data_IF_844070352754
#
_entry.id   IF_844070352754
#
_cell.length_a   1.000
_cell.length_b   1.000
_cell.length_c   1.000
_cell.angle_alpha   90.00
_cell.angle_beta   90.00
_cell.angle_gamma   90.00
#
_symmetry.space_group_name_H-M   'P 1'
#
loop_
_entity.id
_entity.type
_entity.pdbx_description
1 polymer ?
#
# COMPACT_ATOMS: atom_id res chain seq x y z
N UNK A 1 17.68 20.16 25.25
CA UNK A 1 16.16 20.22 24.74
C UNK A 1 16.04 20.66 23.33
N UNK A 2 16.68 21.70 23.17
CA UNK A 2 16.87 22.25 22.00
C UNK A 2 17.75 21.66 20.87
N UNK A 3 18.82 20.87 21.25
CA UNK A 3 20.05 20.66 20.18
C UNK A 3 19.42 19.11 19.22
N UNK A 4 18.44 18.87 20.11
CA UNK A 4 17.88 17.54 19.89
C UNK A 4 16.68 17.61 18.69
N UNK A 5 15.59 18.88 18.96
CA UNK A 5 15.03 19.39 18.00
C UNK A 5 15.71 20.12 16.65
N UNK A 6 16.71 20.75 16.77
CA UNK A 6 17.65 21.01 15.54
C UNK A 6 18.30 19.44 14.66
N UNK A 7 18.71 19.22 15.00
CA UNK A 7 19.01 17.74 14.58
C UNK A 7 17.98 17.27 13.68
N UNK A 8 16.58 16.91 14.31
CA UNK A 8 15.41 15.89 14.18
C UNK A 8 14.79 16.95 12.81
N UNK A 9 15.01 18.39 13.06
CA UNK A 9 14.57 18.73 11.62
C UNK A 9 15.80 18.85 10.17
N UNK A 10 17.22 19.25 10.62
CA UNK A 10 18.00 19.58 9.88
C UNK A 10 18.66 17.94 8.98
N UNK A 11 18.73 17.07 9.43
CA UNK A 11 19.01 16.33 9.38
C UNK A 11 18.21 15.47 8.08
N UNK A 12 16.57 15.31 7.95
CA UNK A 12 16.16 14.75 6.85
C UNK A 12 16.39 16.08 5.35
N UNK A 13 16.52 17.42 5.92
CA UNK A 13 16.49 18.35 5.23
C UNK A 13 17.87 18.58 4.48
N UNK A 14 19.00 17.94 4.81
CA UNK A 14 20.66 17.83 4.03
C UNK A 14 20.30 16.34 4.00
N UNK A 15 19.75 15.29 4.06
CA UNK A 15 19.48 14.01 2.78
C UNK A 15 18.80 14.45 1.86
N UNK A 16 17.35 14.71 1.94
CA UNK A 16 17.25 15.06 0.55
C UNK A 16 18.03 16.54 -0.01
N UNK A 17 18.31 17.48 0.41
CA UNK A 17 19.54 17.96 -0.29
C UNK A 17 20.59 17.42 -0.82
N UNK A 18 21.10 16.09 -0.11
CA UNK A 18 21.95 15.25 -0.81
C UNK A 18 21.50 14.48 -1.78
N UNK A 19 20.16 13.78 -1.93
CA UNK A 19 19.61 12.71 -2.89
C UNK A 19 19.61 13.92 -4.17
N UNK A 20 19.31 15.39 -3.94
CA UNK A 20 19.39 15.92 -5.11
C UNK A 20 20.19 16.55 -5.92
N UNK A 21 21.19 16.74 -4.78
CA UNK A 21 22.72 17.09 -5.61
C UNK A 21 23.01 15.61 -6.72
N UNK A 22 23.17 14.67 -5.57
CA UNK A 22 23.76 13.51 -6.32
C UNK A 22 22.64 13.21 -7.93
N UNK A 23 21.51 12.95 -7.75
CA UNK A 23 20.51 13.13 -8.99
C UNK A 23 21.21 14.15 -10.00
N UNK A 24 21.68 15.67 -9.56
CA UNK A 24 21.66 16.63 -10.38
C UNK A 24 23.09 15.77 -10.75
N UNK A 25 24.16 15.63 -10.34
CA UNK A 25 25.96 15.41 -10.86
C UNK A 25 25.71 14.23 -11.86
N UNK A 26 24.60 13.07 -11.58
CA UNK A 26 24.24 11.98 -12.37
C UNK A 26 23.65 12.26 -13.72
N UNK A 27 22.60 13.73 -13.38
CA UNK A 27 21.91 13.62 -14.95
C UNK A 27 23.23 14.34 -15.77
N UNK A 28 24.18 14.99 -15.24
CA UNK A 28 24.97 15.90 -16.04
C UNK A 28 26.63 14.79 -16.54
N UNK A 29 27.02 13.88 -15.51
CA UNK A 29 28.30 13.29 -15.81
C UNK A 29 28.13 12.00 -16.21
N UNK A 30 26.69 11.53 -15.98
CA UNK A 30 26.59 9.84 -16.50
C UNK A 30 25.89 9.19 -17.44
N UNK A 31 24.24 10.00 -16.96
CA UNK A 31 23.47 9.61 -17.97
C UNK A 31 22.80 10.97 -18.58
N UNK A 32 23.47 11.11 -19.64
CA UNK A 32 22.53 13.07 -20.18
C UNK A 32 21.56 12.82 -20.69
N UNK A 33 20.93 11.45 -21.33
CA UNK A 33 19.42 11.29 -21.34
C UNK A 33 18.26 11.77 -19.83
N UNK A 34 19.04 11.50 -18.89
CA UNK A 34 18.27 11.47 -17.79
C UNK A 34 18.20 13.14 -17.52
N UNK A 35 16.88 13.77 -17.46
CA UNK A 35 16.69 15.23 -17.36
C UNK A 35 17.06 15.37 -15.80
N UNK A 36 17.98 16.77 -15.20
CA UNK A 36 18.34 17.14 -14.12
C UNK A 36 17.06 17.59 -14.08
N UNK A 37 17.35 17.85 -12.04
CA UNK A 37 16.22 18.55 -11.33
C UNK A 37 15.13 19.55 -12.08
N UNK A 38 15.84 20.70 -12.39
CA UNK A 38 15.36 21.88 -13.09
C UNK A 38 14.75 21.59 -14.07
N UNK A 39 15.44 20.93 -14.88
CA UNK A 39 14.77 20.29 -16.08
C UNK A 39 13.45 19.79 -16.22
N UNK A 40 13.53 19.22 -15.15
CA UNK A 40 12.04 18.14 -14.67
C UNK A 40 10.97 18.88 -14.38
N UNK A 41 10.99 20.05 -13.54
CA UNK A 41 10.21 21.00 -13.28
C UNK A 41 9.59 21.49 -14.03
N UNK A 42 10.37 22.56 -15.19
CA UNK A 42 10.16 22.90 -16.07
C UNK A 42 9.00 22.75 -16.90
N UNK A 43 9.43 21.19 -17.31
CA UNK A 43 8.90 20.32 -18.23
C UNK A 43 7.57 19.64 -17.41
N UNK A 44 7.41 19.48 -16.62
CA UNK A 44 6.54 18.92 -15.43
C UNK A 44 5.54 19.54 -14.22
N UNK A 45 6.08 20.61 -15.00
CA UNK A 45 5.13 22.12 -13.80
C UNK A 45 3.79 22.11 -14.11
N UNK A 46 3.13 21.68 -15.51
CA UNK A 46 1.88 21.71 -15.46
C UNK A 46 0.79 20.78 -14.71
N UNK A 47 1.45 19.78 -15.10
CA UNK A 47 0.64 19.02 -14.28
C UNK A 47 0.49 19.01 -12.88
N UNK A 48 1.57 19.57 -11.84
CA UNK A 48 1.13 20.02 -10.65
C UNK A 48 0.71 21.08 -10.03
N UNK A 49 0.66 22.04 -11.06
CA UNK A 49 0.26 23.26 -10.80
C UNK A 49 -1.35 23.24 -11.25
N UNK A 50 -1.86 22.58 -12.23
CA UNK A 50 -3.23 22.37 -12.56
C UNK A 50 -3.05 20.50 -12.13
N UNK A 51 -3.89 20.43 -11.29
CA UNK A 51 -3.65 19.00 -10.76
C UNK A 51 -4.59 18.26 -11.38
N UNK A 52 -5.55 18.87 -11.98
CA UNK A 52 -7.38 18.87 -11.99
C UNK A 52 -7.40 18.49 -13.61
N UNK A 53 -6.40 19.29 -14.39
CA UNK A 53 -6.65 19.64 -16.16
C UNK A 53 -7.28 18.09 -16.42
N UNK A 54 -7.80 18.04 -18.14
CA UNK A 54 -8.31 16.85 -18.68
C UNK A 54 -7.77 17.12 -20.00
N UNK A 55 -6.83 17.14 -21.02
CA UNK A 55 -6.93 17.23 -21.94
C UNK A 55 -6.53 16.18 -23.06
N UNK A 56 -6.98 14.94 -22.55
CA UNK A 56 -7.40 13.66 -22.99
C UNK A 56 -7.55 12.54 -22.11
N UNK A 57 -7.46 11.05 -22.38
CA UNK A 57 -7.37 10.46 -21.62
C UNK A 57 -6.26 9.63 -20.62
N UNK A 58 -5.12 9.90 -21.10
CA UNK A 58 -4.02 9.84 -20.15
C UNK A 58 -3.36 11.55 -19.73
N UNK A 59 -3.43 12.39 -20.71
CA UNK A 59 -2.68 13.33 -20.76
C UNK A 59 -3.81 14.42 -19.98
N UNK A 60 -3.49 14.45 -18.52
CA UNK A 60 -4.27 14.59 -17.24
C UNK A 60 -3.53 15.12 -16.21
N UNK A 61 -4.16 16.25 -15.33
CA UNK A 61 -3.29 16.64 -14.66
C UNK A 61 -3.01 15.33 -13.13
N UNK A 62 -2.05 15.31 -12.02
CA UNK A 62 -1.18 14.41 -11.65
C UNK A 62 -2.23 14.18 -10.29
N UNK A 63 -2.75 15.23 -9.43
CA UNK A 63 -4.24 14.97 -9.05
C UNK A 63 -5.18 13.69 -9.27
N UNK A 64 -5.50 14.10 -10.67
CA UNK A 64 -6.86 13.64 -10.95
C UNK A 64 -6.14 12.23 -11.30
N UNK A 65 -5.11 11.76 -12.17
CA UNK A 65 -4.84 10.39 -11.98
C UNK A 65 -4.45 9.77 -10.92
N UNK A 66 -3.98 10.32 -9.64
CA UNK A 66 -3.33 10.33 -8.85
C UNK A 66 -5.38 9.36 -7.85
N UNK A 67 -6.33 10.40 -8.25
CA UNK A 67 -7.13 10.03 -7.57
C UNK A 67 -7.68 8.69 -8.27
N UNK A 68 -7.60 8.62 -9.28
CA UNK A 68 -8.20 7.60 -10.09
C UNK A 68 -7.77 6.16 -9.31
N UNK A 69 -6.17 6.04 -9.25
CA UNK A 69 -5.14 5.09 -8.72
C UNK A 69 -5.97 4.55 -7.23
N UNK A 70 -6.20 5.49 -6.59
CA UNK A 70 -6.47 5.94 -4.61
C UNK A 70 -7.87 5.25 -4.96
N UNK A 71 -8.89 5.38 -5.72
CA UNK A 71 -10.25 4.96 -5.83
C UNK A 71 -10.07 3.32 -5.82
N UNK A 72 -8.88 2.80 -6.70
CA UNK A 72 -9.45 1.39 -7.53
C UNK A 72 -8.07 0.84 -5.96
N UNK A 73 -7.23 1.76 -5.39
CA UNK A 73 -6.94 0.57 -4.01
C UNK A 73 -7.79 1.12 -3.40
N UNK A 74 -8.66 2.22 -2.58
CA UNK A 74 -9.48 1.91 -1.56
C UNK A 74 -10.40 0.31 -1.59
N UNK A 75 -11.25 0.44 -3.13
CA UNK A 75 -11.74 -0.68 -3.49
C UNK A 75 -11.47 -1.95 -2.82
N UNK A 76 -9.90 -2.08 -3.74
CA UNK A 76 -9.12 -3.40 -3.33
C UNK A 76 -9.00 -3.53 -1.96
N UNK A 77 -8.73 -2.45 -1.37
CA UNK A 77 -8.13 -2.72 0.08
C UNK A 77 -9.19 -2.99 0.93
N UNK A 78 -10.01 -1.93 1.01
CA UNK A 78 -11.42 -2.68 1.44
C UNK A 78 -11.93 -4.07 1.59
N UNK A 79 -12.06 -5.17 -0.02
CA UNK A 79 -12.18 -6.07 0.33
C UNK A 79 -11.37 -6.80 0.66
N UNK A 80 -9.89 -6.78 0.48
CA UNK A 80 -8.59 -7.70 1.34
C UNK A 80 -8.51 -7.05 2.73
N UNK A 81 -9.30 -6.53 3.06
CA UNK A 81 -9.45 -6.47 4.44
C UNK A 81 -10.72 -7.21 4.94
N UNK A 82 -11.82 -6.90 3.93
CA UNK A 82 -13.29 -7.79 4.40
C UNK A 82 -13.07 -9.38 4.40
N UNK A 83 -11.99 -9.50 3.81
CA UNK A 83 -11.72 -11.20 3.24
C UNK A 83 -10.79 -11.78 4.30
N UNK A 84 -9.72 -11.15 4.57
CA UNK A 84 -8.33 -11.13 4.73
C UNK A 84 -8.43 -11.31 7.11
N UNK A 85 -9.31 -10.60 7.02
CA UNK A 85 -9.99 -10.24 8.44
C UNK A 85 -10.26 -11.40 8.92
N UNK A 86 -11.52 -11.56 8.64
CA UNK A 86 -12.44 -13.40 9.44
C UNK A 86 -11.43 -14.49 9.07
N UNK A 87 -10.54 -14.28 7.90
CA UNK A 87 -9.66 -15.52 7.50
C UNK A 87 -8.55 -15.95 8.45
N UNK A 88 -8.20 -14.47 8.60
CA UNK A 88 -7.10 -14.56 9.72
C UNK A 88 -7.41 -14.71 11.15
N UNK A 89 -8.94 -14.13 11.51
CA UNK A 89 -9.23 -14.99 13.00
C UNK A 89 -9.72 -16.39 12.86
N UNK A 90 -10.22 -16.82 11.61
CA UNK A 90 -10.23 -18.51 11.70
C UNK A 90 -8.66 -19.11 11.60
N UNK A 91 -7.86 -18.80 11.02
CA UNK A 91 -6.55 -19.06 11.56
C UNK A 91 -5.98 -19.13 12.75
N UNK A 92 -6.29 -18.34 13.60
CA UNK A 92 -5.74 -18.16 14.82
C UNK A 92 -6.24 -18.63 15.59
N UNK A 93 -7.69 -18.80 15.45
CA UNK A 93 -8.17 -19.35 16.96
C UNK A 93 -8.58 -20.94 16.14
N UNK A 94 -8.45 -21.42 15.44
CA UNK A 94 -8.73 -22.86 14.87
C UNK A 94 -7.22 -23.60 14.91
N UNK A 95 -6.88 -24.57 15.61
CA UNK A 95 -5.44 -25.27 15.48
C UNK A 95 -6.04 -26.08 13.76
N UNK A 96 -6.96 -26.66 14.14
CA UNK A 96 -7.35 -27.28 12.97
C UNK A 96 -7.25 -26.69 11.36
N UNK A 97 -7.99 -25.47 11.38
CA UNK A 97 -8.07 -24.81 10.27
C UNK A 97 -6.51 -24.38 10.19
N UNK A 98 -5.90 -24.28 11.05
CA UNK A 98 -4.22 -23.74 10.67
C UNK A 98 -3.83 -24.53 9.61
N UNK A 99 -3.73 -26.24 10.54
CA UNK A 99 -3.09 -26.92 10.02
C UNK A 99 -3.44 -27.21 8.49
N UNK A 100 -4.93 -27.19 8.31
CA UNK A 100 -5.21 -27.58 6.69
C UNK A 100 -4.89 -26.27 5.99
N UNK A 101 -5.24 -24.85 6.18
CA UNK A 101 -5.19 -23.77 5.34
C UNK A 101 -3.34 -22.99 5.48
N UNK A 102 -2.84 -22.70 6.08
CA UNK A 102 -1.84 -22.49 6.47
C UNK A 102 -0.39 -22.85 4.88
N UNK A 103 -0.30 -23.99 4.05
CA UNK A 103 0.27 -24.43 3.92
C UNK A 103 -0.08 -23.79 2.25
N UNK A 104 -1.40 -23.00 2.27
CA UNK A 104 -2.03 -22.89 1.55
C UNK A 104 -1.61 -21.32 1.33
N UNK A 105 -1.73 -20.41 2.56
CA UNK A 105 -1.36 -19.37 2.74
C UNK A 105 0.26 -19.19 2.13
N UNK A 106 0.75 -20.02 2.44
CA UNK A 106 2.49 -20.00 2.43
C UNK A 106 2.74 -20.31 0.70
N UNK A 107 1.99 -21.24 0.01
CA UNK A 107 2.00 -20.98 -1.00
C UNK A 107 1.59 -20.04 -2.07
N UNK A 108 0.19 -19.44 -1.66
CA UNK A 108 -0.23 -18.43 -2.61
C UNK A 108 0.52 -16.78 -2.52
N UNK A 109 0.53 -16.51 -1.43
CA UNK A 109 2.12 -15.49 -0.86
C UNK A 109 2.60 -14.80 -1.44
N UNK A 110 4.12 -15.55 -1.71
CA UNK A 110 5.19 -15.65 -2.93
C UNK A 110 4.82 -15.47 -4.42
N UNK A 111 3.19 -15.73 -4.60
CA UNK A 111 2.89 -15.00 -6.10
C UNK A 111 2.99 -13.37 -6.40
N UNK A 112 3.68 -13.18 -7.50
CA UNK A 112 3.88 -12.19 -7.96
C UNK A 112 2.35 -11.65 -8.03
N UNK A 113 2.31 -9.89 -8.10
CA UNK A 113 1.04 -9.36 -8.20
C UNK A 113 0.74 -9.42 -9.59
N UNK A 114 2.05 -9.07 -10.46
CA UNK A 114 1.85 -9.80 -11.99
C UNK A 114 1.20 -10.73 -12.58
N UNK A 115 1.20 -11.60 -11.89
CA UNK A 115 0.99 -13.31 -12.23
C UNK A 115 -0.82 -13.09 -12.05
N UNK A 116 -1.25 -12.66 -11.17
CA UNK A 116 -2.55 -12.43 -10.80
C UNK A 116 -3.53 -11.18 -11.98
N UNK A 117 -2.59 -10.24 -12.33
CA UNK A 117 -3.59 -9.64 -13.24
C UNK A 117 -4.08 -10.19 -14.41
N UNK A 118 -3.08 -10.91 -15.48
CA UNK A 118 -3.52 -11.23 -16.41
C UNK A 118 -4.96 -12.99 -15.95
N UNK A 119 -4.96 -13.16 -15.17
CA UNK A 119 -5.76 -14.10 -14.46
C UNK A 119 -7.13 -13.41 -14.42
N UNK A 120 -6.77 -12.03 -13.56
CA UNK A 120 -7.87 -11.35 -13.32
C UNK A 120 -8.82 -10.80 -14.68
N UNK A 121 -7.71 -10.40 -15.82
CA UNK A 121 -8.45 -10.13 -17.17
C UNK A 121 -9.09 -11.51 -17.52
N UNK A 122 -8.39 -12.19 -17.81
CA UNK A 122 -9.45 -13.52 -18.02
C UNK A 122 -10.91 -14.01 -17.80
N UNK A 123 -11.08 -13.41 -16.01
CA UNK A 123 -12.29 -13.53 -15.48
C UNK A 123 -13.07 -12.50 -15.22
N UNK A 124 -12.53 -11.28 -15.62
CA UNK A 124 -13.44 -10.24 -15.34
C UNK A 124 -13.89 -9.09 -17.20
N UNK A 125 -12.64 -9.50 -17.73
CA UNK A 125 -12.58 -9.34 -19.34
C UNK A 125 -12.94 -7.77 -19.53
N UNK A 126 -12.24 -6.93 -18.65
CA UNK A 126 -12.15 -5.93 -17.89
C UNK A 126 -11.17 -5.47 -16.93
N UNK A 127 -10.54 -3.91 -17.12
CA UNK A 127 -9.34 -3.85 -16.69
C UNK A 127 -9.69 -3.50 -15.49
N UNK A 128 -11.08 -2.41 -14.69
CA UNK A 128 -11.13 -1.90 -13.37
C UNK A 128 -11.01 -3.54 -12.32
N UNK A 129 -12.30 -4.26 -12.97
CA UNK A 129 -12.41 -5.01 -11.85
C UNK A 129 -11.46 -5.66 -11.75
N UNK A 130 -10.66 -6.40 -12.68
CA UNK A 130 -9.55 -7.41 -12.77
C UNK A 130 -8.13 -6.35 -11.93
N UNK A 131 -8.17 -5.08 -11.98
CA UNK A 131 -6.88 -4.52 -10.74
C UNK A 131 -7.26 -4.30 -9.69
N UNK A 132 -8.70 -4.13 -9.31
CA UNK A 132 -9.10 -4.58 -7.94
C UNK A 132 -9.46 -5.88 -7.36
N UNK A 133 -9.69 -6.79 -8.13
CA UNK A 133 -9.39 -8.49 -8.03
C UNK A 133 -8.10 -8.57 -7.37
N UNK A 134 -7.22 -7.84 -8.22
CA UNK A 134 -5.75 -8.56 -7.99
C UNK A 134 -4.88 -7.87 -6.90
N UNK A 135 -5.61 -6.64 -6.55
CA UNK A 135 -5.15 -5.91 -4.87
C UNK A 135 -5.90 -6.58 -4.20
N UNK A 136 -6.74 -6.64 -4.05
CA UNK A 136 -7.79 -7.48 -3.04
C UNK A 136 -6.95 -9.26 -2.80
N UNK A 137 -6.63 -9.40 -3.86
CA UNK A 137 -5.92 -11.10 -3.49
C UNK A 137 -4.69 -11.00 -3.15
N UNK A 138 -4.00 -10.08 -3.35
CA UNK A 138 -2.67 -9.79 -3.11
C UNK A 138 -2.43 -8.91 -1.44
N UNK A 139 -3.21 -7.92 -1.64
CA UNK A 139 -3.39 -7.11 -0.19
C UNK A 139 -3.53 -7.81 0.97
N UNK A 140 -4.63 -9.18 0.78
CA UNK A 140 -5.04 -9.64 2.04
C UNK A 140 -4.54 -10.28 2.73
N UNK A 141 -3.14 -11.08 2.31
CA UNK A 141 -2.24 -11.53 3.13
C UNK A 141 -1.30 -11.35 3.94
N UNK A 142 -0.82 -9.94 3.81
CA UNK A 142 -0.38 -9.50 5.47
C UNK A 142 -1.48 -9.13 6.58
N UNK A 143 -2.95 -9.01 6.21
CA UNK A 143 -3.83 -8.72 6.83
C UNK A 143 -4.18 -10.15 7.97
N UNK A 144 -4.21 -11.80 6.81
CA UNK A 144 -4.69 -12.68 7.40
C UNK A 144 -3.44 -12.94 8.27
N UNK A 145 -2.01 -13.03 7.74
CA UNK A 145 -1.15 -13.43 8.43
C UNK A 145 -0.95 -12.86 9.62
N UNK A 146 -0.75 -11.48 9.62
CA UNK A 146 -0.87 -10.48 11.20
C UNK A 146 -2.07 -10.34 11.96
N UNK A 147 -3.03 -10.71 11.54
CA UNK A 147 -4.25 -11.36 12.74
C UNK A 147 -4.64 -12.28 13.12
N UNK A 148 -3.89 -13.21 12.29
CA UNK A 148 -3.31 -14.96 12.64
C UNK A 148 -2.35 -14.94 14.02
N UNK A 149 -1.71 -14.39 13.62
CA UNK A 149 0.16 -14.33 14.56
C UNK A 149 -0.64 -13.50 15.95
N UNK A 150 -1.94 -12.60 15.79
CA UNK A 150 -1.90 -11.33 16.79
C UNK A 150 -2.99 -12.51 17.65
N UNK A 151 -4.18 -13.54 16.93
CA UNK A 151 -5.01 -13.88 17.62
C UNK A 151 -4.13 -15.20 18.71
N UNK A 152 -2.69 -16.05 18.23
CA UNK A 152 -1.97 -16.49 18.75
C UNK A 152 -1.14 -15.84 19.36
N UNK A 153 -0.96 -14.94 19.58
CA UNK A 153 0.25 -14.29 20.53
C UNK A 153 -0.54 -13.78 22.17
N UNK A 154 -2.28 -13.99 21.83
CA UNK A 154 -2.95 -13.20 23.10
C UNK A 154 -2.37 -14.22 24.90
N UNK A 155 -1.88 -13.68 25.51
CA UNK A 155 -1.27 -13.91 26.98
C UNK A 155 -2.48 -15.27 27.56
N UNK A 156 -2.40 -16.49 27.86
CA UNK A 156 -3.56 -17.42 28.05
C UNK A 156 -4.31 -16.95 29.99
N UNK A 157 -3.30 -15.95 30.06
CA UNK A 157 -4.08 -15.06 31.49
C UNK A 157 -5.28 -14.56 31.32
N UNK A 158 -5.39 -14.35 29.83
CA UNK A 158 -6.42 -12.94 30.04
C UNK A 158 -7.60 -14.38 28.97
N UNK A 159 -7.00 -15.34 27.98
CA UNK A 159 -8.33 -16.31 28.16
C UNK A 159 -9.13 -17.09 29.46
N UNK A 160 -7.91 -17.27 29.98
CA UNK A 160 -8.42 -17.68 31.52
C UNK A 160 -9.24 -17.48 32.51
N UNK A 161 -9.36 -15.82 32.45
CA UNK A 161 -9.69 -15.21 33.27
C UNK A 161 -11.45 -14.46 32.60
N UNK A 162 -11.44 -14.77 31.21
CA UNK A 162 -12.52 -15.47 30.64
C UNK A 162 -13.02 -16.36 30.93
N UNK A 163 -12.42 -17.44 30.87
CA UNK A 163 -13.07 -18.81 31.50
C UNK A 163 -13.73 -18.56 32.88
N UNK A 164 -12.96 -17.92 33.92
CA UNK A 164 -13.55 -17.85 35.13
C UNK A 164 -14.65 -17.26 34.75
N UNK A 165 -14.45 -16.24 34.80
CA UNK A 165 -15.72 -15.27 34.21
C UNK A 165 -17.23 -16.00 33.55
N UNK A 166 -17.09 -17.18 33.16
CA UNK A 166 -17.68 -18.23 32.68
C UNK A 166 -18.71 -16.76 31.40
N UNK A 167 -17.60 -16.70 30.86
CA UNK A 167 -17.97 -15.80 29.47
C UNK A 167 -18.59 -16.53 27.91
N UNK A 168 -19.58 -16.43 27.65
CA UNK A 168 -20.17 -16.90 26.66
C UNK A 168 -19.20 -16.80 25.70
N UNK A 169 -19.02 -17.44 24.16
CA UNK A 169 -17.92 -17.92 22.95
C UNK A 169 -18.12 -16.32 22.37
N UNK A 170 -19.42 -16.20 22.43
CA UNK A 170 -19.53 -14.24 21.39
C UNK A 170 -18.78 -13.09 22.67
N UNK A 171 -19.22 -13.37 23.61
CA UNK A 171 -18.19 -12.34 24.32
C UNK A 171 -16.85 -12.54 24.82
N UNK A 172 -16.27 -13.96 24.81
CA UNK A 172 -14.94 -13.78 24.63
C UNK A 172 -14.24 -13.48 23.17
N UNK A 173 -14.96 -13.63 22.81
CA UNK A 173 -14.52 -12.97 21.34
C UNK A 173 -14.53 -11.64 20.93
N UNK A 174 -15.59 -10.96 21.54
CA UNK A 174 -15.84 -9.54 20.90
C UNK A 174 -15.07 -8.62 22.49
N UNK A 175 -14.90 -9.03 23.21
CA UNK A 175 -14.64 -8.29 24.82
C UNK A 175 -13.06 -8.78 24.96
N UNK A 176 -12.32 -10.01 24.29
CA UNK A 176 -11.51 -10.33 25.07
C UNK A 176 -10.47 -10.43 23.95
N UNK A 177 -10.49 -11.39 22.51
CA UNK A 177 -9.50 -12.11 21.59
C UNK A 177 -9.45 -10.84 20.36
N UNK A 178 -10.58 -10.05 20.26
CA UNK A 178 -10.54 -8.98 19.31
C UNK A 178 -9.83 -7.77 19.69
N UNK A 179 -10.22 -7.04 20.96
CA UNK A 179 -9.39 -6.32 21.31
C UNK A 179 -7.78 -6.22 21.41
N UNK A 180 -7.70 -7.68 21.95
CA UNK A 180 -6.26 -7.73 22.25
C UNK A 180 -5.57 -8.02 21.09
N UNK A 181 -6.38 -8.67 19.97
CA UNK A 181 -5.90 -8.83 18.68
C UNK A 181 -5.57 -7.26 17.87
N UNK A 182 -6.19 -6.34 18.11
CA UNK A 182 -6.29 -5.10 17.35
C UNK A 182 -4.97 -4.50 17.43
N UNK A 183 -3.84 -4.52 17.84
CA UNK A 183 -2.90 -4.09 17.13
C UNK A 183 -2.30 -4.42 16.06
N UNK A 184 -2.30 -5.92 16.06
CA UNK A 184 -1.87 -6.80 14.98
C UNK A 184 -2.42 -6.51 14.12
N UNK A 185 -3.63 -6.40 13.81
CA UNK A 185 -4.65 -6.28 12.68
C UNK A 185 -4.15 -4.78 12.35
N UNK A 186 -4.13 -3.87 12.75
CA UNK A 186 -3.77 -2.79 12.38
C UNK A 186 -2.32 -2.71 11.71
N UNK A 187 -1.55 -3.22 12.32
CA UNK A 187 0.29 -3.87 11.21
C UNK A 187 -0.47 -4.17 10.43
N UNK A 188 -1.29 -5.21 10.08
CA UNK A 188 -1.45 -6.05 9.05
C UNK A 188 -2.20 -5.06 8.00
N UNK A 189 -3.17 -4.10 8.37
CA UNK A 189 -3.46 -3.42 7.51
C UNK A 189 -2.90 -2.52 6.87
N UNK A 190 -1.58 -2.05 7.72
CA UNK A 190 -0.85 -0.90 7.10
C UNK A 190 0.41 -1.40 6.20
N UNK A 191 0.68 -2.96 6.60
CA UNK A 191 1.68 -3.78 5.30
C UNK A 191 0.41 -4.06 3.74
N UNK A 192 -0.80 -4.17 4.33
CA UNK A 192 -1.37 -4.59 3.09
C UNK A 192 -1.75 -3.10 2.29
N UNK A 193 -2.31 -2.11 2.71
CA UNK A 193 -2.50 -0.70 2.18
C UNK A 193 -1.00 -0.43 0.95
N UNK A 194 0.13 -0.49 2.09
CA UNK A 194 1.61 -0.65 1.44
C UNK A 194 1.36 -1.20 0.15
N UNK A 195 1.12 -2.67 0.48
CA UNK A 195 1.44 -3.50 -1.21
C UNK A 195 -0.15 -3.15 -2.10
N UNK A 196 -1.07 -3.09 -1.49
CA UNK A 196 -2.20 -2.63 -2.69
C UNK A 196 -1.40 -1.38 -3.20
N UNK A 197 -0.73 -0.58 -2.67
CA UNK A 197 -0.43 0.90 -3.48
C UNK A 197 0.61 0.49 -4.64
N UNK A 198 1.46 -0.29 -4.41
CA UNK A 198 2.39 -0.84 -4.92
C UNK A 198 2.11 -1.88 -6.46
N UNK A 199 0.67 -2.47 -6.38
CA UNK A 199 -0.23 -3.46 -6.98
C UNK A 199 -0.58 -2.64 -7.79
N UNK A 200 -1.75 -1.32 -7.60
CA UNK A 200 -2.14 -0.66 -8.43
C UNK A 200 -1.51 -0.22 -9.16
N UNK A 201 -0.31 0.66 -9.52
CA UNK A 201 1.03 1.01 -9.89
C UNK A 201 0.98 0.12 -11.42
N UNK A 202 1.61 -1.02 -10.75
CA UNK A 202 1.54 -2.13 -11.52
C UNK A 202 0.75 -2.69 -12.42
N UNK A 203 -0.67 -2.30 -11.93
CA UNK A 203 -1.66 -2.97 -13.00
C UNK A 203 -2.13 -2.01 -13.94
N UNK A 204 -1.93 -0.67 -13.02
CA UNK A 204 -1.99 0.84 -14.15
C UNK A 204 -1.34 0.46 -15.35
N UNK A 205 0.23 0.09 -15.28
CA UNK A 205 0.68 -0.03 -16.36
C UNK A 205 0.56 -1.13 -17.17
N UNK A 206 0.21 -2.01 -17.14
CA UNK A 206 0.13 -3.80 -18.11
C UNK A 206 -1.48 -2.96 -18.29
N UNK A 207 -2.18 -2.32 -17.78
CA UNK A 207 -3.59 -2.57 -18.71
C UNK A 207 -3.77 -1.52 -19.03
N UNK A 208 -2.96 -0.36 -19.28
CA UNK A 208 -3.29 0.90 -19.98
C UNK A 208 -3.84 2.11 -19.73
N UNK A 209 -4.30 2.06 -17.84
CA UNK A 209 -5.58 2.55 -17.98
C UNK A 209 -5.44 3.67 -16.94
N UNK A 210 -6.20 4.78 -17.17
CA UNK A 210 -5.76 6.25 -16.80
C UNK A 210 -5.73 6.35 -15.02
N UNK A 211 -4.61 6.74 -14.70
CA UNK A 211 -3.82 6.92 -13.05
C UNK A 211 -2.80 7.05 -13.16
N UNK A 212 -1.94 7.03 -12.08
CA UNK A 212 -0.23 7.39 -12.00
C UNK A 212 0.79 6.39 -12.84
N UNK A 213 0.27 4.91 -12.11
CA UNK A 213 1.09 3.55 -13.30
C UNK A 213 0.89 3.98 -14.67
N UNK A 214 -0.46 4.34 -14.98
CA UNK A 214 -0.91 4.47 -16.48
C UNK A 214 -0.10 5.28 -17.39
N UNK A 215 0.19 6.64 -16.44
CA UNK A 215 0.64 7.56 -17.03
C UNK A 215 2.32 7.85 -16.97
N UNK A 216 2.84 6.60 -16.26
CA UNK A 216 4.32 6.71 -16.26
C UNK A 216 4.37 5.86 -17.18
N UNK A 217 3.67 4.70 -17.44
CA UNK A 217 3.74 4.34 -18.92
C UNK A 217 3.98 4.63 -19.81
N UNK A 218 2.97 5.32 -20.54
CA UNK A 218 2.95 5.86 -21.27
C UNK A 218 3.97 7.18 -21.44
N UNK A 219 4.22 7.70 -20.49
CA UNK A 219 5.42 8.99 -20.77
C UNK A 219 6.82 8.05 -21.16
N UNK A 220 7.02 6.51 -20.34
CA UNK A 220 8.02 5.99 -20.74
C UNK A 220 8.50 5.63 -22.43
N UNK A 221 6.92 4.78 -22.65
CA UNK A 221 6.68 4.49 -24.24
C UNK A 221 7.08 5.77 -25.13
N UNK A 222 6.69 7.14 -24.56
CA UNK A 222 7.16 8.57 -25.45
C UNK A 222 8.64 9.36 -25.17
N UNK A 223 9.21 7.81 -24.27
CA UNK A 223 10.89 9.11 -23.96
C UNK A 223 10.87 10.19 -23.15
N UNK A 224 9.73 9.96 -22.55
CA UNK A 224 9.41 11.61 -21.88
C UNK A 224 10.23 11.94 -20.02
N UNK A 225 11.37 11.70 -19.95
CA UNK A 225 11.64 10.79 -18.89
C UNK A 225 11.58 11.95 -17.86
N UNK A 226 11.18 13.37 -17.74
CA UNK A 226 10.97 13.98 -16.86
C UNK A 226 9.21 13.71 -16.42
N UNK A 227 8.57 13.25 -16.92
CA UNK A 227 7.55 12.87 -16.73
C UNK A 227 7.18 11.25 -15.95
N UNK A 228 8.77 10.37 -16.20
CA UNK A 228 8.35 9.45 -15.46
C UNK A 228 8.94 9.34 -14.39
N UNK A 229 9.64 10.61 -14.27
CA UNK A 229 10.69 10.98 -13.11
C UNK A 229 9.22 12.08 -12.07
N UNK A 230 8.46 12.59 -12.33
CA UNK A 230 7.26 12.91 -11.71
C UNK A 230 5.97 12.41 -11.08
N UNK A 231 5.74 11.11 -12.13
CA UNK A 231 5.39 10.20 -11.71
C UNK A 231 5.86 9.21 -10.77
N UNK A 232 7.23 8.91 -10.56
CA UNK A 232 7.88 7.95 -9.33
C UNK A 232 8.23 9.12 -8.02
N UNK A 233 7.98 10.57 -8.51
CA UNK A 233 8.44 10.85 -7.25
C UNK A 233 6.69 11.24 -6.84
N UNK A 234 5.94 11.22 -7.22
CA UNK A 234 4.13 10.77 -7.55
C UNK A 234 4.12 9.60 -6.40
N UNK A 235 4.08 9.02 -7.53
CA UNK A 235 4.09 7.12 -6.42
C UNK A 235 4.47 7.45 -4.95
N UNK A 236 5.44 7.74 -4.66
CA UNK A 236 6.40 7.74 -3.81
C UNK A 236 6.16 8.99 -2.59
N UNK A 237 5.54 10.29 -2.81
CA UNK A 237 4.62 10.73 -2.00
C UNK A 237 3.46 10.14 -1.63
N UNK A 238 2.93 9.93 -2.48
CA UNK A 238 1.60 9.12 -2.17
C UNK A 238 1.93 8.20 -1.25
N UNK A 239 2.74 6.94 -1.53
CA UNK A 239 2.63 5.79 -0.84
C UNK A 239 3.16 6.46 1.03
N UNK A 240 4.23 7.36 0.93
CA UNK A 240 4.41 7.96 2.11
C UNK A 240 3.40 8.29 3.05
N UNK A 241 2.39 9.47 2.41
CA UNK A 241 1.31 9.56 2.65
C UNK A 241 0.00 8.76 3.31
N UNK A 242 0.37 7.75 2.81
CA UNK A 242 -1.00 6.56 3.05
C UNK A 242 -0.17 6.22 3.98
N UNK A 243 1.01 5.58 4.46
CA UNK A 243 1.90 4.68 5.26
C UNK A 243 1.78 5.76 6.42
N UNK A 244 2.15 7.06 6.44
CA UNK A 244 2.01 8.19 7.35
C UNK A 244 0.62 7.80 8.36
N UNK A 245 -0.28 8.13 7.13
CA UNK A 245 -1.80 8.07 7.65
C UNK A 245 -2.58 6.49 9.10
N UNK A 246 -2.03 5.19 8.42
CA UNK A 246 -2.08 4.11 8.67
C UNK A 246 -0.96 3.87 9.92
N UNK A 247 -0.07 4.81 10.09
CA UNK A 247 0.95 4.53 11.17
C UNK A 247 0.60 5.17 12.33
N UNK A 248 -0.31 6.53 12.27
CA UNK A 248 -0.86 6.99 13.08
C UNK A 248 -2.23 6.68 13.44
N UNK A 249 -3.34 5.43 12.95
CA UNK A 249 -4.11 4.68 13.48
C UNK A 249 -4.17 4.29 13.74
N UNK A 250 -2.95 3.03 13.56
CA UNK A 250 -2.14 1.84 14.35
C UNK A 250 -1.64 2.29 15.69
N UNK A 251 -0.96 3.91 15.96
CA UNK A 251 -0.28 4.17 16.98
C UNK A 251 -1.78 4.46 17.77
N UNK A 252 -3.26 5.17 17.48
CA UNK A 252 -4.23 5.08 18.47
C UNK A 252 -4.08 4.20 19.15
N UNK A 253 -4.21 2.88 18.52
CA UNK A 253 -4.87 1.36 18.31
C UNK A 253 -4.02 0.87 19.59
N UNK A 254 -2.76 1.07 19.47
CA UNK A 254 -2.20 0.79 20.22
C UNK A 254 -2.10 1.10 22.23
N UNK A 255 -2.52 2.31 21.88
CA UNK A 255 -2.50 3.65 22.89
C UNK A 255 -3.68 2.77 23.94
N UNK A 256 -4.39 2.43 23.17
CA UNK A 256 -5.43 1.86 23.77
C UNK A 256 -5.55 0.45 24.38
#
# INVERSE_FOLDING_TARGET
MKIRLTSQVILPFLGAACVLLVWAVVSVSVAPDLPSPIKTWQESRRYVLEPFFKDGEMNQGMGRLAFYSLVRVGKGFALALAIGTPIGFLLGLSRRFHQSFDPIVQFMRPISPLAWLPLGLVIFQKSEPAAIFTIALCAMWPTVINTAVGVQSINQEYLNVGRVLKLSRLKMLTRIIVPATMPYVFTGYRLSLGLAWLVIVASEMLTGTPGVGGFLWQEYNSLVYSHIILSVLTIGAIGFVLDRLMGFVEARVRAH
#
